data_IF_594682088422
#
_entry.id   IF_594682088422
#
_cell.length_a   1.000
_cell.length_b   1.000
_cell.length_c   1.000
_cell.angle_alpha   90.00
_cell.angle_beta   90.00
_cell.angle_gamma   90.00
#
_symmetry.space_group_name_H-M   'P 1'
#
loop_
_entity.id
_entity.type
_entity.pdbx_description
1 polymer ?
#
# COMPACT_ATOMS: atom_id res chain seq x y z
N UNK A 1 16.21 -13.08 -25.37
CA UNK A 1 16.34 -14.74 -25.26
C UNK A 1 14.79 -15.43 -24.45
N UNK A 2 15.15 -15.08 -23.08
CA UNK A 2 14.03 -15.58 -22.03
C UNK A 2 12.36 -15.34 -22.84
N UNK A 3 12.56 -13.87 -23.07
CA UNK A 3 10.98 -13.27 -23.03
C UNK A 3 10.60 -13.82 -24.58
N UNK A 4 11.13 -13.87 -25.85
CA UNK A 4 10.84 -14.77 -26.66
C UNK A 4 10.60 -15.84 -26.49
N UNK A 5 11.39 -16.47 -25.63
CA UNK A 5 11.00 -17.88 -25.70
C UNK A 5 9.35 -18.18 -24.96
N UNK A 6 9.42 -17.13 -23.68
CA UNK A 6 8.46 -17.39 -23.24
C UNK A 6 6.81 -17.07 -23.76
N UNK A 7 7.20 -15.76 -24.52
CA UNK A 7 5.90 -15.45 -25.78
C UNK A 7 5.85 -16.50 -26.66
N UNK A 8 6.20 -16.56 -27.10
CA UNK A 8 6.19 -17.44 -28.90
C UNK A 8 6.16 -18.91 -28.48
N UNK A 9 6.92 -19.78 -27.19
CA UNK A 9 6.39 -20.82 -26.96
C UNK A 9 5.68 -21.58 -25.31
N UNK A 10 5.84 -20.58 -24.47
CA UNK A 10 4.74 -20.42 -23.27
C UNK A 10 3.17 -19.87 -23.52
N UNK A 11 3.13 -18.84 -24.09
CA UNK A 11 1.73 -18.48 -24.48
C UNK A 11 1.10 -18.91 -24.95
N UNK A 12 1.65 -19.58 -26.39
CA UNK A 12 0.63 -20.77 -26.76
C UNK A 12 0.58 -21.75 -26.39
N UNK A 13 1.33 -22.69 -25.70
CA UNK A 13 1.27 -24.34 -24.34
C UNK A 13 0.22 -23.70 -23.54
N UNK A 14 -0.02 -22.97 -23.20
CA UNK A 14 -0.77 -22.03 -22.00
C UNK A 14 -2.25 -21.72 -22.35
N UNK A 15 -2.28 -21.54 -23.63
CA UNK A 15 -3.96 -21.09 -24.36
C UNK A 15 -4.31 -23.17 -24.41
N UNK A 16 -3.67 -24.05 -24.73
CA UNK A 16 -4.22 -25.54 -24.79
C UNK A 16 -4.65 -25.99 -23.54
N UNK A 17 -5.41 -27.17 -23.36
CA UNK A 17 -6.19 -28.10 -22.22
C UNK A 17 -4.92 -28.99 -22.24
N UNK A 18 -4.12 -28.91 -20.69
CA UNK A 18 -5.24 -29.03 -19.86
C UNK A 18 -4.65 -27.45 -19.08
N UNK A 19 -3.76 -26.71 -19.91
CA UNK A 19 -2.88 -25.61 -19.15
C UNK A 19 -4.09 -24.23 -19.33
N UNK A 20 -4.49 -23.95 -20.08
CA UNK A 20 -5.76 -23.28 -20.05
C UNK A 20 -6.54 -23.20 -18.75
N UNK A 21 -6.65 -24.30 -18.32
CA UNK A 21 -7.65 -24.52 -17.51
C UNK A 21 -6.97 -24.18 -15.83
N UNK A 22 -5.69 -24.26 -15.70
CA UNK A 22 -4.92 -24.15 -14.75
C UNK A 22 -4.81 -22.36 -14.98
N UNK A 23 -4.53 -22.07 -16.15
CA UNK A 23 -4.55 -20.11 -16.29
C UNK A 23 -5.27 -19.48 -15.57
N UNK A 24 -6.71 -20.05 -16.29
CA UNK A 24 -7.90 -19.55 -15.77
C UNK A 24 -8.22 -19.53 -14.54
N UNK A 25 -7.59 -20.56 -13.55
CA UNK A 25 -8.17 -20.51 -12.30
C UNK A 25 -7.12 -19.66 -11.26
N UNK A 26 -5.91 -19.99 -11.98
CA UNK A 26 -4.70 -18.96 -11.10
C UNK A 26 -4.91 -17.49 -11.47
N UNK A 27 -5.46 -17.05 -12.71
CA UNK A 27 -6.19 -15.99 -13.11
C UNK A 27 -7.53 -14.97 -11.73
N UNK A 28 -7.79 -16.38 -11.63
CA UNK A 28 -9.34 -15.88 -10.69
C UNK A 28 -8.51 -15.72 -9.70
N UNK A 29 -7.92 -16.77 -9.10
CA UNK A 29 -7.37 -16.14 -7.59
C UNK A 29 -6.26 -15.23 -7.42
N UNK A 30 -5.76 -14.46 -8.17
CA UNK A 30 -4.86 -13.47 -8.64
C UNK A 30 -5.90 -12.22 -8.55
N UNK A 31 -6.95 -12.24 -9.09
CA UNK A 31 -7.53 -11.27 -9.40
C UNK A 31 -8.26 -11.15 -8.14
N UNK A 32 -8.67 -12.15 -7.13
CA UNK A 32 -9.48 -12.06 -5.72
C UNK A 32 -8.61 -11.42 -5.14
N UNK A 33 -6.73 -11.83 -4.83
CA UNK A 33 -6.07 -10.90 -4.11
C UNK A 33 -5.88 -9.57 -4.31
N UNK A 34 -5.76 -9.18 -5.64
CA UNK A 34 -5.87 -7.82 -5.99
C UNK A 34 -6.66 -7.26 -5.05
N UNK A 35 -8.24 -7.62 -5.48
CA UNK A 35 -9.50 -7.37 -5.29
C UNK A 35 -9.11 -7.23 -3.50
N UNK A 36 -9.15 -8.05 -2.96
CA UNK A 36 -9.25 -7.99 -1.69
C UNK A 36 -7.98 -6.79 -0.99
N UNK A 37 -6.77 -6.97 -1.39
CA UNK A 37 -6.12 -5.81 -1.29
C UNK A 37 -6.47 -4.24 -1.31
N UNK A 38 -7.63 -4.27 -2.45
CA UNK A 38 -7.35 -2.68 -3.16
C UNK A 38 -8.37 -2.18 -1.83
N UNK A 39 -9.39 -3.52 -1.63
CA UNK A 39 -10.59 -2.62 -0.78
C UNK A 39 -10.04 -2.68 0.76
N UNK A 40 -9.20 -3.29 1.13
CA UNK A 40 -8.47 -3.46 2.29
C UNK A 40 -7.20 -1.95 2.40
N UNK A 41 -6.97 -1.63 1.53
CA UNK A 41 -6.13 -0.94 1.24
C UNK A 41 -6.61 0.84 0.33
N UNK A 42 -7.93 0.96 0.54
CA UNK A 42 -8.92 1.88 -0.17
C UNK A 42 -8.40 2.35 -1.18
N UNK A 43 -7.72 1.34 -2.16
CA UNK A 43 -7.46 1.40 -3.47
C UNK A 43 -5.56 2.33 -3.56
N UNK A 44 -5.12 2.52 -2.73
CA UNK A 44 -4.24 3.06 -2.58
C UNK A 44 -2.52 1.85 -3.15
N UNK A 45 -2.74 0.76 -2.52
CA UNK A 45 -1.80 -0.51 -2.63
C UNK A 45 -0.74 -0.16 -1.99
N UNK A 46 0.15 -1.41 -1.71
CA UNK A 46 1.38 -1.14 -0.83
C UNK A 46 2.51 -0.23 -1.27
N UNK A 47 2.67 0.06 -2.78
CA UNK A 47 3.28 0.89 -3.38
C UNK A 47 3.21 1.50 -4.99
N UNK A 48 3.62 2.75 -5.75
CA UNK A 48 3.11 3.04 -6.97
C UNK A 48 3.28 2.09 -7.90
N UNK A 49 4.46 0.82 -7.79
CA UNK A 49 4.54 0.29 -9.27
C UNK A 49 3.51 -0.85 -8.85
N UNK A 50 3.25 -1.63 -7.72
CA UNK A 50 2.01 -2.57 -7.67
C UNK A 50 0.81 -2.14 -7.87
N UNK A 51 0.53 -0.33 -7.36
CA UNK A 51 -0.83 0.63 -7.77
C UNK A 51 -1.24 0.48 -8.79
N UNK A 52 0.05 0.41 -9.87
CA UNK A 52 -0.35 1.14 -11.54
C UNK A 52 -0.81 -0.81 -11.81
N UNK A 53 -0.07 -1.76 -11.66
CA UNK A 53 -0.51 -3.19 -12.19
C UNK A 53 -1.89 -3.48 -11.70
N UNK A 54 -2.35 -3.00 -10.21
CA UNK A 54 -3.38 -3.26 -9.91
C UNK A 54 -4.56 -2.73 -10.86
N UNK A 55 -4.43 -1.61 -10.69
CA UNK A 55 -5.15 -0.51 -11.86
C UNK A 55 -5.28 -0.99 -13.22
N UNK A 56 -4.17 -1.65 -13.47
CA UNK A 56 -4.13 -2.21 -14.89
C UNK A 56 -5.19 -3.31 -14.89
N UNK A 57 -5.01 -4.27 -13.90
CA UNK A 57 -5.87 -5.43 -13.37
C UNK A 57 -7.14 -5.09 -13.57
N UNK A 58 -7.83 -4.15 -13.08
CA UNK A 58 -9.15 -3.71 -13.48
C UNK A 58 -9.65 -3.22 -14.53
N UNK A 59 -8.77 -2.46 -14.96
CA UNK A 59 -9.31 -2.23 -16.44
C UNK A 59 -9.07 -2.95 -17.12
N UNK A 60 -8.60 -4.17 -17.36
CA UNK A 60 -8.47 -5.26 -18.36
C UNK A 60 -9.24 -6.20 -17.86
N UNK A 61 -10.44 -6.07 -16.60
CA UNK A 61 -11.69 -7.06 -16.11
C UNK A 61 -12.63 -5.78 -16.57
N UNK A 62 -12.82 -5.16 -16.18
CA UNK A 62 -13.66 -4.02 -15.97
C UNK A 62 -14.17 -2.58 -16.12
N UNK A 63 -13.68 -1.75 -17.27
CA UNK A 63 -13.33 -0.36 -17.53
C UNK A 63 -14.27 0.06 -17.03
N UNK A 64 -15.42 0.02 -16.64
CA UNK A 64 -16.65 1.05 -16.17
C UNK A 64 -16.68 0.66 -14.55
N UNK A 65 -16.08 -0.53 -13.98
CA UNK A 65 -16.08 -0.66 -12.21
C UNK A 65 -15.99 0.33 -11.81
N UNK A 66 -15.87 0.08 -10.48
CA UNK A 66 -16.30 1.29 -9.17
C UNK A 66 -14.90 0.70 -9.04
N UNK A 67 -14.50 -0.46 -8.69
CA UNK A 67 -13.01 -0.44 -8.21
C UNK A 67 -12.17 0.51 -9.35
N UNK A 68 -11.85 0.53 -10.73
CA UNK A 68 -11.02 1.08 -11.80
C UNK A 68 -11.32 2.76 -11.32
N UNK A 69 -12.28 3.09 -10.93
CA UNK A 69 -12.70 4.59 -10.49
C UNK A 69 -12.18 5.01 -9.44
N UNK A 70 -12.32 4.21 -8.26
CA UNK A 70 -11.92 4.68 -7.30
C UNK A 70 -10.42 4.35 -7.38
N UNK A 71 -9.78 3.62 -7.99
CA UNK A 71 -8.10 3.67 -8.35
C UNK A 71 -7.39 4.79 -8.96
N UNK A 72 -8.33 4.97 -9.89
CA UNK A 72 -8.32 6.42 -10.65
C UNK A 72 -8.06 7.82 -9.82
N UNK A 73 -9.16 8.00 -8.79
CA UNK A 73 -9.14 8.74 -7.87
C UNK A 73 -7.47 8.97 -7.03
N UNK A 74 -7.14 7.69 -6.81
CA UNK A 74 -6.04 7.43 -5.97
C UNK A 74 -4.54 7.58 -6.74
N UNK A 75 -4.48 7.67 -7.72
CA UNK A 75 -3.23 8.34 -8.54
C UNK A 75 -2.48 9.39 -8.16
N UNK A 76 -3.39 10.39 -7.88
CA UNK A 76 -2.58 12.05 -7.10
C UNK A 76 -2.15 11.61 -5.53
N UNK A 77 -2.49 10.66 -5.12
CA UNK A 77 -1.90 10.49 -3.77
C UNK A 77 -0.11 9.99 -3.77
N UNK A 78 0.22 9.64 -4.91
CA UNK A 78 1.20 9.22 -4.96
C UNK A 78 2.37 10.57 -5.99
N UNK A 79 1.46 11.57 -6.44
CA UNK A 79 2.37 12.42 -7.04
C UNK A 79 2.92 13.43 -5.75
N UNK A 80 4.25 13.81 -5.97
CA UNK A 80 4.92 15.12 -5.75
C UNK A 80 5.25 15.79 -6.56
N UNK A 81 5.27 16.94 -6.34
CA UNK A 81 6.02 17.99 -6.70
C UNK A 81 7.27 18.54 -5.93
N UNK A 82 8.44 18.36 -6.69
CA UNK A 82 9.95 18.74 -6.44
C UNK A 82 10.52 19.96 -6.98
N UNK A 83 11.93 20.05 -7.11
CA UNK A 83 12.29 21.32 -7.23
C UNK A 83 12.83 21.46 -8.94
N UNK A 84 12.67 19.83 -9.27
CA UNK A 84 12.89 19.68 -10.52
C UNK A 84 11.57 18.73 -11.38
N UNK A 85 10.23 19.22 -10.99
CA UNK A 85 8.92 19.03 -11.15
C UNK A 85 7.79 17.65 -10.57
N UNK A 86 7.37 17.73 -11.32
CA UNK A 86 5.76 16.43 -10.70
C UNK A 86 6.93 15.04 -10.89
N UNK A 87 7.03 13.87 -9.78
CA UNK A 87 7.06 13.29 -9.59
C UNK A 87 6.64 11.79 -9.24
N UNK A 88 6.51 10.78 -9.33
CA UNK A 88 5.84 9.69 -9.17
C UNK A 88 6.44 9.14 -7.76
N UNK A 89 5.86 9.25 -6.55
CA UNK A 89 6.63 8.40 -5.05
C UNK A 89 6.49 7.07 -5.33
N UNK A 90 7.48 6.49 -4.48
CA UNK A 90 7.43 5.13 -4.44
C UNK A 90 6.26 4.80 -3.10
N UNK A 91 6.16 5.18 -1.92
CA UNK A 91 5.50 5.39 -1.01
C UNK A 91 5.44 6.17 -0.24
N UNK A 92 4.67 6.67 0.43
CA UNK A 92 4.55 8.20 1.62
C UNK A 92 5.25 7.82 2.41
N UNK A 93 5.99 8.48 3.30
CA UNK A 93 6.93 8.42 4.37
C UNK A 93 5.97 9.06 5.83
N UNK A 94 4.97 9.33 5.94
CA UNK A 94 4.55 10.53 6.69
C UNK A 94 4.84 9.69 8.27
N UNK A 95 4.34 9.25 8.62
CA UNK A 95 4.19 8.49 9.53
C UNK A 95 5.45 8.31 10.21
N UNK A 96 6.62 7.23 9.53
CA UNK A 96 7.81 7.57 10.07
C UNK A 96 8.58 8.32 10.17
N UNK A 97 8.45 9.17 9.27
CA UNK A 97 9.19 10.89 9.19
C UNK A 97 8.81 11.26 10.21
N UNK A 98 7.61 11.80 10.90
CA UNK A 98 6.77 12.22 12.46
C UNK A 98 7.77 11.59 13.28
N UNK A 99 7.96 10.06 13.25
CA UNK A 99 8.14 9.14 14.55
C UNK A 99 9.27 9.77 14.50
N UNK A 100 10.41 9.78 13.65
CA UNK A 100 11.54 10.14 13.76
C UNK A 100 12.15 11.81 14.35
N UNK A 101 10.75 12.61 13.88
CA UNK A 101 11.22 14.22 14.02
C UNK A 101 10.87 14.10 15.39
N UNK A 102 9.58 13.95 16.46
CA UNK A 102 9.33 13.64 17.38
C UNK A 102 10.55 13.05 18.35
N UNK A 103 11.26 12.06 18.24
CA UNK A 103 12.52 11.39 18.63
C UNK A 103 13.54 12.77 18.62
N UNK A 104 13.70 13.12 17.28
CA UNK A 104 15.04 14.00 17.46
C UNK A 104 14.75 15.35 18.21
N UNK A 105 13.41 16.04 18.20
CA UNK A 105 13.18 17.12 19.18
C UNK A 105 12.65 16.82 20.61
N UNK A 106 12.73 15.47 21.13
CA UNK A 106 12.84 15.37 22.63
C UNK A 106 14.04 14.44 22.93
N UNK A 107 15.06 14.35 22.34
CA UNK A 107 16.18 13.91 22.30
C UNK A 107 17.57 14.74 22.31
N UNK A 108 17.10 16.00 21.50
CA UNK A 108 18.06 17.31 21.64
C UNK A 108 17.19 17.97 22.83
N UNK A 109 16.66 17.90 23.66
CA UNK A 109 15.61 18.66 25.32
C UNK A 109 15.50 20.09 24.77
N UNK A 110 15.02 20.18 23.26
CA UNK A 110 13.86 21.16 22.75
C UNK A 110 12.76 21.59 22.81
N UNK A 111 11.98 20.44 23.50
CA UNK A 111 10.43 20.13 23.17
C UNK A 111 9.55 21.36 23.88
N UNK A 112 10.24 21.83 24.72
CA UNK A 112 9.71 23.33 25.38
C UNK A 112 9.51 24.59 24.26
N UNK A 113 10.29 24.50 23.22
CA UNK A 113 10.18 25.34 21.97
C UNK A 113 9.06 24.84 21.10
N UNK A 114 8.90 23.38 20.95
CA UNK A 114 8.24 22.50 20.22
C UNK A 114 6.82 22.33 20.51
N UNK A 115 6.39 22.80 21.78
CA UNK A 115 5.15 22.48 22.32
C UNK A 115 3.94 21.55 21.54
N UNK A 116 3.33 23.22 20.79
CA UNK A 116 2.41 23.22 20.25
C UNK A 116 2.60 22.02 18.59
N UNK A 117 3.93 21.50 18.17
CA UNK A 117 4.04 21.46 17.23
C UNK A 117 3.90 19.57 17.56
N UNK A 118 4.50 19.19 18.65
CA UNK A 118 4.53 17.87 19.41
C UNK A 118 3.24 17.48 19.51
N UNK A 119 2.08 18.43 19.73
CA UNK A 119 0.81 17.97 20.10
C UNK A 119 0.26 17.96 18.72
N UNK A 120 0.33 18.39 17.59
CA UNK A 120 0.05 18.06 16.30
C UNK A 120 0.46 16.54 15.87
N UNK A 121 1.90 16.47 16.25
CA UNK A 121 2.67 15.08 15.64
C UNK A 121 1.53 14.11 16.40
N UNK A 122 1.74 14.23 17.77
CA UNK A 122 1.10 13.11 18.69
C UNK A 122 -0.03 12.89 17.89
N UNK A 123 -1.62 13.98 17.76
CA UNK A 123 -2.52 13.99 16.87
C UNK A 123 -2.40 13.03 16.21
N UNK A 124 -1.76 13.67 15.10
CA UNK A 124 -1.62 12.71 14.18
C UNK A 124 -1.27 11.60 13.79
N UNK A 125 -0.32 11.08 15.08
CA UNK A 125 0.04 9.81 14.86
C UNK A 125 -0.59 9.01 15.38
N UNK A 126 -1.87 9.64 16.51
CA UNK A 126 -2.97 8.69 16.95
C UNK A 126 -4.07 8.54 15.90
N UNK A 127 -3.99 9.22 14.75
CA UNK A 127 -4.93 9.28 13.77
C UNK A 127 -4.22 8.17 12.57
N UNK A 128 -2.94 8.25 12.44
CA UNK A 128 -2.65 7.61 12.12
C UNK A 128 -2.29 6.08 12.06
N UNK A 129 -2.77 5.49 13.54
CA UNK A 129 -2.81 3.80 13.77
C UNK A 129 -3.83 2.97 13.61
N UNK A 130 -3.15 1.91 12.90
CA UNK A 130 -4.35 1.04 12.40
C UNK A 130 -5.26 0.55 13.32
N UNK A 131 -6.67 0.75 13.76
CA UNK A 131 -7.90 0.47 14.14
C UNK A 131 -8.15 -1.02 13.96
N UNK A 132 -8.23 -1.54 13.04
CA UNK A 132 -8.75 -2.71 12.23
C UNK A 132 -7.82 -3.27 12.19
N UNK A 133 -8.04 -4.86 12.25
CA UNK A 133 -7.70 -5.64 11.00
C UNK A 133 -8.09 -5.95 9.65
N UNK A 134 -7.28 -6.47 8.54
CA UNK A 134 -8.03 -6.45 7.24
C UNK A 134 -8.94 -7.49 7.48
N UNK A 135 -9.76 -7.25 6.27
CA UNK A 135 -11.48 -7.85 6.79
C UNK A 135 -11.51 -9.09 6.24
N UNK A 136 -12.11 -9.78 7.09
CA UNK A 136 -12.55 -11.62 6.64
C UNK A 136 -11.65 -12.35 7.18
N UNK A 137 -11.20 -13.16 6.68
CA UNK A 137 -10.22 -14.51 6.89
C UNK A 137 -8.54 -14.00 6.17
N UNK A 138 -8.25 -13.02 6.87
CA UNK A 138 -6.91 -12.27 6.00
C UNK A 138 -5.54 -13.18 6.34
N UNK A 139 -5.89 -13.97 7.08
CA UNK A 139 -4.38 -15.46 6.98
C UNK A 139 -4.73 -15.73 5.55
N UNK A 140 -6.09 -16.60 5.46
CA UNK A 140 -5.87 -17.12 3.89
C UNK A 140 -5.77 -16.41 3.05
N UNK A 141 -5.44 -14.93 3.14
CA UNK A 141 -5.09 -13.98 2.01
C UNK A 141 -3.54 -13.31 2.53
N UNK A 142 -3.27 -13.62 3.28
CA UNK A 142 -1.53 -13.78 3.88
C UNK A 142 -0.79 -12.52 3.97
N UNK A 143 -2.11 -11.55 4.63
CA UNK A 143 -2.08 -10.49 5.74
C UNK A 143 -1.47 -11.04 6.77
N UNK A 144 -0.67 -9.96 7.26
CA UNK A 144 -0.86 -10.01 9.02
C UNK A 144 -1.44 -9.15 9.73
N UNK A 145 -1.71 -9.33 11.22
CA UNK A 145 -2.21 -8.58 12.06
C UNK A 145 -1.85 -7.36 11.98
N UNK A 146 -2.75 -6.32 12.26
CA UNK A 146 -2.35 -5.22 12.23
C UNK A 146 -2.82 -4.10 13.00
N UNK A 147 -4.07 -4.73 13.44
CA UNK A 147 -4.79 -3.87 14.18
C UNK A 147 -3.77 -3.15 15.67
N UNK A 148 -3.60 -2.19 16.08
CA UNK A 148 -2.81 -1.33 16.29
C UNK A 148 -1.62 -0.74 15.92
N UNK A 149 -1.62 -1.40 15.31
CA UNK A 149 0.31 -1.18 14.60
C UNK A 149 0.44 -0.06 13.83
N UNK A 150 1.31 0.50 13.45
CA UNK A 150 1.96 1.77 11.94
C UNK A 150 1.94 1.23 11.19
N UNK A 151 1.64 2.10 9.76
CA UNK A 151 2.14 2.03 9.05
C UNK A 151 3.40 2.71 8.27
N UNK A 152 4.35 2.50 7.00
CA UNK A 152 4.92 3.78 6.65
C UNK A 152 4.78 5.53 6.32
N UNK A 153 3.77 4.59 5.89
CA UNK A 153 2.97 6.19 5.49
C UNK A 153 2.05 7.09 6.45
N UNK A 154 0.42 6.20 5.72
CA UNK A 154 -0.77 6.75 6.52
C UNK A 154 -1.43 5.44 7.08
N UNK A 155 -2.44 5.04 8.13
CA UNK A 155 -3.42 4.42 8.62
C UNK A 155 -4.12 3.84 7.23
N UNK A 156 -4.48 4.74 5.85
CA UNK A 156 -5.21 3.64 4.64
C UNK A 156 -4.53 2.86 3.96
N UNK A 157 -3.32 2.95 3.95
CA UNK A 157 -2.88 1.79 3.06
C UNK A 157 -2.81 0.28 3.66
N UNK A 158 -2.48 0.69 5.48
CA UNK A 158 -2.94 -0.62 6.54
C UNK A 158 -1.68 -1.76 6.16
N UNK A 159 -0.87 -1.65 5.93
CA UNK A 159 0.08 -2.53 5.63
C UNK A 159 0.95 -2.03 6.77
N UNK A 160 1.38 -2.89 7.89
CA UNK A 160 2.16 -2.87 9.08
C UNK A 160 3.48 -2.84 8.66
N UNK A 161 4.14 -2.09 9.39
CA UNK A 161 5.68 -2.53 9.45
C UNK A 161 5.28 -2.33 10.89
N UNK A 162 6.88 -3.82 11.51
CA UNK A 162 7.51 -3.87 12.55
C UNK A 162 7.78 -2.74 13.16
N UNK A 163 9.07 -2.17 12.70
CA UNK A 163 10.23 -0.98 12.41
C UNK A 163 8.96 0.51 13.13
N UNK A 164 7.93 0.97 11.77
CA UNK A 164 7.14 1.54 11.99
C UNK A 164 6.21 1.60 13.00
N UNK A 165 5.93 0.20 13.91
CA UNK A 165 5.22 0.11 15.13
C UNK A 165 5.94 0.14 16.18
N UNK A 166 7.07 -0.50 16.19
CA UNK A 166 8.49 0.15 17.18
C UNK A 166 8.13 1.40 17.42
N UNK A 167 8.73 2.43 16.11
CA UNK A 167 9.05 4.12 16.26
C UNK A 167 7.51 4.72 16.85
N UNK A 168 6.40 4.56 16.34
CA UNK A 168 5.48 4.94 16.39
C UNK A 168 4.89 4.99 17.90
N UNK A 169 5.23 3.25 18.05
CA UNK A 169 4.82 2.87 19.91
C UNK A 169 5.53 3.56 20.67
N UNK A 170 7.54 4.22 20.06
CA UNK A 170 8.10 4.85 21.15
C UNK A 170 7.57 6.03 21.78
N UNK A 171 7.02 6.91 20.76
CA UNK A 171 6.55 8.57 20.93
C UNK A 171 5.26 8.47 20.61
N UNK A 172 4.17 7.21 20.99
CA UNK A 172 3.10 7.61 21.52
C UNK A 172 2.66 8.21 22.61
#
# INVERSE_FOLDING_TARGET
MVWGLLYHVGEPLLNYWPFSKLRHSSLQIAINHIRYEDENGRYIGVGSAVKALCLLAHWVDDQDSEAYKHHLARIPDFFWVAEDGLKIQGFGCQTWDAAFSIQAIVGCNVSEEYGRTLRKAHEFLKASQVVDNPSGDFRAMYRHISKGAWTFSIQDEGWQASDCTAVGLKVR
#
